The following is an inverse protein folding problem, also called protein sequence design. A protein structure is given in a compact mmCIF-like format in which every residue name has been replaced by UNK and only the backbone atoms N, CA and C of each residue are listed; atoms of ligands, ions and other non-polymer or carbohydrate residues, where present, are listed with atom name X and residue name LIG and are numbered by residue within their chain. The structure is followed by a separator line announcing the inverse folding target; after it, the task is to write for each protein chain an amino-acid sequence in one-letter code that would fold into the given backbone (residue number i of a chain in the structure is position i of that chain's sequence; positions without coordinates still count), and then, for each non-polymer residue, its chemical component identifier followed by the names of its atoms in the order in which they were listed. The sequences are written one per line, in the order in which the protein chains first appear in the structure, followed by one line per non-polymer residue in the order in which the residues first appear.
data_IF_988217679548
#
_entry.id   IF_988217679548
#
_cell.length_a   1.000
_cell.length_b   1.000
_cell.length_c   1.000
_cell.angle_alpha   90.00
_cell.angle_beta   90.00
_cell.angle_gamma   90.00
#
_symmetry.space_group_name_H-M   'P 1'
#
loop_
_entity.id
_entity.type
_entity.pdbx_description
1 polymer ?
#
# COMPACT_ATOMS: atom_id res chain seq x y z
N UNK A 1 -16.60 30.48 2.71
CA UNK A 1 -17.03 30.44 1.45
C UNK A 1 -16.75 29.12 0.98
N UNK A 2 -17.62 28.11 1.19
CA UNK A 2 -18.52 27.54 0.91
C UNK A 2 -18.13 26.55 -0.55
N UNK A 3 -17.60 25.46 -0.25
CA UNK A 3 -18.22 23.99 -0.55
C UNK A 3 -18.89 23.68 -2.12
N UNK A 4 -18.55 22.44 -2.53
CA UNK A 4 -19.08 21.80 -3.60
C UNK A 4 -17.85 21.34 -4.55
N UNK A 5 -17.12 20.41 -4.43
CA UNK A 5 -16.86 19.48 -5.52
C UNK A 5 -16.55 18.48 -5.16
N UNK A 6 -18.02 17.97 -4.27
CA UNK A 6 -17.97 16.08 -4.84
C UNK A 6 -19.20 16.37 -5.81
N UNK A 7 -19.61 16.22 -7.02
CA UNK A 7 -20.42 15.57 -7.73
C UNK A 7 -20.99 14.34 -7.69
N UNK A 8 -22.50 14.32 -6.56
CA UNK A 8 -22.84 13.16 -6.17
C UNK A 8 -23.26 11.96 -7.45
N UNK A 9 -22.54 12.43 -8.68
CA UNK A 9 -23.11 11.12 -9.87
C UNK A 9 -21.86 10.84 -10.32
N UNK A 10 -20.60 11.20 -9.89
CA UNK A 10 -19.41 10.19 -10.26
C UNK A 10 -18.58 10.33 -9.24
N UNK A 11 -19.08 9.65 -7.97
CA UNK A 11 -18.66 8.74 -7.37
C UNK A 11 -18.67 7.21 -8.10
N UNK A 12 -17.31 7.03 -9.07
CA UNK A 12 -17.38 5.78 -9.35
C UNK A 12 -17.31 5.04 -8.11
N UNK A 13 -18.64 4.13 -8.18
CA UNK A 13 -18.38 3.15 -6.60
C UNK A 13 -17.30 2.45 -7.11
N UNK A 14 -16.02 2.21 -6.73
CA UNK A 14 -14.80 1.74 -7.01
C UNK A 14 -15.44 -0.39 -6.32
N UNK A 15 -16.02 -0.20 -6.05
CA UNK A 15 -16.83 -1.30 -5.17
C UNK A 15 -18.36 -1.69 -5.51
N UNK A 16 -18.56 -2.97 -6.41
CA UNK A 16 -20.12 -3.12 -7.34
C UNK A 16 -20.54 -3.26 -5.97
N UNK A 17 -20.78 -3.94 -4.84
CA UNK A 17 -21.16 -4.41 -3.76
C UNK A 17 -20.51 -3.68 -2.49
N UNK A 18 -21.02 -3.71 -1.35
CA UNK A 18 -20.97 -3.58 -0.09
C UNK A 18 -19.80 -4.50 0.55
N UNK A 19 -20.11 -5.61 0.38
CA UNK A 19 -18.79 -6.23 0.88
C UNK A 19 -17.35 -6.05 0.54
N UNK A 20 -17.34 -5.39 -0.84
CA UNK A 20 -16.30 -4.69 -1.36
C UNK A 20 -15.37 -3.49 -0.37
N UNK A 21 -16.29 -2.75 0.04
CA UNK A 21 -16.35 -1.94 1.20
C UNK A 21 -16.02 -2.19 2.45
N UNK A 22 -16.33 -3.72 2.83
CA UNK A 22 -16.02 -3.81 3.97
C UNK A 22 -14.89 -4.41 4.14
N UNK A 23 -14.45 -5.26 3.28
CA UNK A 23 -13.16 -6.18 3.20
C UNK A 23 -12.15 -4.64 2.70
N UNK A 24 -11.97 -3.69 2.18
CA UNK A 24 -11.37 -2.27 2.08
C UNK A 24 -10.86 -2.17 3.41
N UNK A 25 -11.88 -1.97 3.97
CA UNK A 25 -11.94 -0.83 5.70
C UNK A 25 -11.25 -1.91 6.32
N UNK A 26 -11.50 -3.35 6.39
CA UNK A 26 -10.88 -4.26 7.17
C UNK A 26 -9.69 -4.20 7.09
N UNK A 27 -9.12 -4.25 5.65
CA UNK A 27 -7.32 -4.26 5.07
C UNK A 27 -6.86 -3.07 5.51
N UNK A 28 -7.39 -1.70 5.12
CA UNK A 28 -6.92 -0.07 6.19
C UNK A 28 -6.95 -0.17 7.77
N UNK A 29 -7.74 -0.83 8.05
CA UNK A 29 -7.30 -0.88 9.57
C UNK A 29 -6.50 -2.04 10.06
N UNK A 30 -5.78 -2.47 9.24
CA UNK A 30 -4.65 -3.98 9.69
C UNK A 30 -2.93 -3.53 9.15
N UNK A 31 -3.32 -1.97 8.64
CA UNK A 31 -2.17 -1.11 7.84
C UNK A 31 -1.29 -0.94 8.69
N UNK A 32 0.09 -1.54 9.11
CA UNK A 32 1.27 -1.09 10.11
C UNK A 32 1.21 -1.86 10.96
N UNK A 33 0.04 -2.63 11.64
CA UNK A 33 0.08 -3.62 12.41
C UNK A 33 0.28 -4.83 12.41
N UNK A 34 1.76 -5.61 13.28
CA UNK A 34 2.06 -6.69 13.77
C UNK A 34 1.05 -7.62 14.14
N UNK A 35 0.59 -8.79 13.23
CA UNK A 35 0.10 -9.46 13.19
C UNK A 35 0.48 -11.22 14.02
N UNK A 36 0.81 -11.64 15.54
CA UNK A 36 1.45 -12.84 15.52
C UNK A 36 0.63 -13.71 15.31
N UNK A 37 1.30 -14.95 14.51
CA UNK A 37 0.55 -16.04 14.15
C UNK A 37 1.73 -17.32 14.53
N UNK A 38 1.23 -18.57 14.47
CA UNK A 38 2.21 -19.51 15.02
C UNK A 38 3.56 -19.70 14.56
N UNK A 39 4.39 -20.39 15.41
CA UNK A 39 5.77 -20.28 15.37
C UNK A 39 6.56 -19.56 15.62
N UNK A 40 6.54 -18.50 16.01
CA UNK A 40 7.25 -17.78 16.18
C UNK A 40 6.97 -16.66 14.68
N UNK A 41 6.18 -16.21 13.65
CA UNK A 41 5.99 -15.56 12.79
C UNK A 41 4.97 -14.56 13.09
N UNK A 42 5.11 -13.11 12.50
CA UNK A 42 4.64 -12.12 12.23
C UNK A 42 3.94 -11.72 10.84
N UNK A 43 2.90 -11.33 10.57
CA UNK A 43 2.59 -10.45 9.35
C UNK A 43 2.43 -8.98 9.50
N UNK A 44 2.53 -8.13 8.61
CA UNK A 44 2.25 -6.86 8.80
C UNK A 44 1.59 -6.66 7.08
N UNK A 45 0.78 -5.81 7.07
CA UNK A 45 0.16 -5.56 6.06
C UNK A 45 1.08 -3.98 5.90
N UNK A 46 1.47 -3.44 4.72
CA UNK A 46 1.94 -2.37 4.57
C UNK A 46 1.43 -1.65 3.50
N UNK A 47 1.18 -0.38 3.29
CA UNK A 47 0.50 0.26 2.15
C UNK A 47 1.85 1.44 2.12
N UNK A 48 2.22 2.11 1.20
CA UNK A 48 2.84 3.09 0.59
C UNK A 48 1.88 4.48 1.13
N UNK A 49 1.60 5.10 1.80
CA UNK A 49 1.48 6.37 2.05
C UNK A 49 2.13 7.89 1.09
N UNK A 50 1.57 8.05 0.66
CA UNK A 50 2.04 9.60 -0.66
C UNK A 50 1.99 10.46 0.36
N UNK A 51 2.49 11.66 -0.01
CA UNK A 51 2.45 12.79 0.03
C UNK A 51 1.39 13.63 0.19
N UNK A 52 0.23 13.26 -0.92
CA UNK A 52 -1.32 14.29 -0.89
C UNK A 52 -1.53 14.15 -0.21
N UNK A 53 -1.83 13.24 0.84
CA UNK A 53 -2.64 13.28 1.81
C UNK A 53 -1.66 14.04 3.03
N UNK A 54 -2.45 15.29 3.45
CA UNK A 54 -2.31 16.15 4.47
C UNK A 54 -2.45 15.32 5.67
N UNK A 55 -1.20 14.87 6.40
CA UNK A 55 -1.14 13.89 7.47
C UNK A 55 -1.71 14.87 8.68
N UNK A 56 -2.98 14.93 9.10
CA UNK A 56 -3.53 16.14 10.06
C UNK A 56 -3.07 15.24 11.42
N UNK A 57 -2.26 13.94 11.80
CA UNK A 57 -2.31 13.85 13.22
C UNK A 57 -0.66 12.89 13.23
N UNK A 58 -0.11 13.18 14.38
CA UNK A 58 1.25 12.83 14.72
C UNK A 58 1.50 11.12 14.54
N UNK A 59 -0.14 10.65 15.17
CA UNK A 59 -0.47 9.20 14.50
C UNK A 59 -0.11 8.87 13.12
N UNK A 60 -0.78 9.42 12.48
CA UNK A 60 -0.93 8.53 10.57
C UNK A 60 0.54 9.35 10.32
N UNK A 61 1.43 10.24 10.81
CA UNK A 61 2.60 10.67 10.52
C UNK A 61 3.65 9.55 11.01
N UNK A 62 3.32 9.19 11.93
CA UNK A 62 4.46 7.90 12.45
C UNK A 62 3.98 6.43 11.72
N UNK A 63 2.57 6.55 11.31
CA UNK A 63 2.23 5.20 10.51
C UNK A 63 2.74 5.18 9.36
N UNK A 64 2.91 6.43 8.54
CA UNK A 64 3.26 7.01 7.34
C UNK A 64 5.18 6.58 6.90
N UNK A 65 5.67 7.25 8.32
CA UNK A 65 6.66 6.81 8.70
C UNK A 65 6.86 5.47 8.15
N UNK A 66 7.11 4.51 9.47
CA UNK A 66 7.16 3.36 9.56
C UNK A 66 6.43 2.60 8.51
N UNK A 67 5.59 2.44 7.68
CA UNK A 67 4.88 1.84 6.59
C UNK A 67 6.11 2.34 5.23
N UNK A 68 6.42 3.24 5.37
CA UNK A 68 7.45 3.82 3.89
C UNK A 68 8.61 2.97 4.25
N UNK A 69 9.69 3.52 5.17
CA UNK A 69 10.44 2.69 5.75
C UNK A 69 10.73 1.08 5.46
N UNK A 70 9.74 0.32 5.88
CA UNK A 70 9.68 -0.84 5.76
C UNK A 70 9.34 -1.23 3.97
N UNK A 71 8.70 -0.48 3.83
CA UNK A 71 8.56 -0.95 2.10
C UNK A 71 9.87 -0.44 1.47
N UNK A 72 10.51 0.19 2.33
CA UNK A 72 12.15 0.68 1.42
C UNK A 72 13.19 -0.08 1.63
N UNK A 73 13.00 -1.04 2.87
CA UNK A 73 14.06 -2.21 3.06
C UNK A 73 13.43 -3.39 2.33
N UNK A 74 12.13 -3.32 2.04
CA UNK A 74 11.54 -4.83 1.48
C UNK A 74 11.55 -4.48 0.44
N UNK A 75 11.79 -3.10 -0.46
CA UNK A 75 12.16 -3.68 -2.29
C UNK A 75 13.72 -3.82 -1.74
N UNK A 76 14.33 -2.99 -1.59
CA UNK A 76 15.92 -3.71 -1.54
C UNK A 76 16.23 -5.06 -1.19
N UNK A 77 15.46 -5.86 -0.62
CA UNK A 77 15.50 -7.34 -0.82
C UNK A 77 14.75 -7.94 -1.68
N UNK A 78 13.37 -7.61 -2.51
CA UNK A 78 13.02 -7.67 -4.38
C UNK A 78 14.23 -7.16 -4.72
N UNK A 79 14.63 -6.12 -5.05
CA UNK A 79 15.70 -6.24 -6.11
C UNK A 79 16.59 -6.73 -5.55
N UNK A 80 17.59 -7.54 -4.94
CA UNK A 80 18.47 -8.13 -4.92
C UNK A 80 18.08 -9.49 -5.05
N UNK A 81 16.44 -10.12 -4.87
CA UNK A 81 16.47 -11.79 -4.32
C UNK A 81 15.52 -11.91 -5.90
N UNK A 82 15.12 -10.89 -6.62
CA UNK A 82 14.77 -10.98 -7.70
C UNK A 82 14.99 -10.34 -9.08
N UNK A 83 14.49 -10.76 -10.03
CA UNK A 83 15.25 -9.95 -11.77
C UNK A 83 13.93 -9.27 -11.86
N UNK A 84 14.60 -7.94 -12.56
CA UNK A 84 13.53 -6.44 -12.57
C UNK A 84 13.09 -7.05 -13.50
N UNK A 85 11.76 -6.12 -12.93
CA UNK A 85 10.43 -6.55 -13.71
C UNK A 85 10.03 -5.89 -14.89
N UNK A 86 10.58 -5.44 -16.07
CA UNK A 86 10.93 -3.88 -16.54
C UNK A 86 9.40 -4.31 -17.77
N UNK A 87 8.63 -3.46 -17.81
CA UNK A 87 7.50 -3.23 -18.52
C UNK A 87 8.01 -3.30 -20.07
N UNK A 88 7.96 -4.09 -21.00
CA UNK A 88 8.03 -4.06 -22.34
C UNK A 88 7.70 -2.57 -23.02
N UNK A 89 6.62 -2.17 -22.78
CA UNK A 89 5.79 -0.90 -23.40
C UNK A 89 6.15 0.53 -22.80
N UNK A 90 6.89 0.24 -21.57
CA UNK A 90 7.14 1.39 -21.25
C UNK A 90 8.74 2.01 -20.78
N UNK A 91 9.57 0.74 -20.29
CA UNK A 91 10.49 0.23 -20.10
C UNK A 91 10.88 0.86 -18.53
N UNK A 92 10.00 0.58 -17.67
CA UNK A 92 9.97 0.66 -16.68
C UNK A 92 9.51 -0.87 -15.61
N UNK A 93 10.63 -0.42 -14.70
CA UNK A 93 10.84 -1.14 -13.62
C UNK A 93 9.36 -1.45 -12.91
N UNK A 94 8.57 -2.60 -12.69
CA UNK A 94 7.37 -2.77 -12.27
C UNK A 94 7.80 -3.49 -10.50
N UNK A 95 8.97 -3.88 -10.03
CA UNK A 95 8.93 -3.88 -8.65
C UNK A 95 8.94 -3.04 -7.70
N UNK A 96 9.55 -1.25 -8.08
CA UNK A 96 9.16 -0.86 -7.28
C UNK A 96 8.04 0.04 -7.27
N UNK A 97 7.31 -0.10 -8.35
CA UNK A 97 5.75 0.25 -8.66
C UNK A 97 4.99 -0.20 -7.82
N UNK A 98 4.55 -1.66 -7.43
CA UNK A 98 3.75 -2.68 -7.29
C UNK A 98 4.10 -2.41 -5.68
N UNK A 99 5.24 -2.44 -5.03
CA UNK A 99 5.72 -2.22 -3.30
C UNK A 99 5.14 -1.04 -3.07
N UNK A 100 5.53 0.19 -3.74
CA UNK A 100 5.06 1.45 -3.57
C UNK A 100 3.66 2.08 -4.23
N UNK A 101 2.95 1.01 -4.41
CA UNK A 101 1.40 1.02 -5.39
C UNK A 101 1.53 2.20 -5.63
N UNK A 102 2.49 3.12 -6.90
CA UNK A 102 2.70 4.26 -7.43
C UNK A 102 0.90 4.48 -8.42
N UNK A 103 0.94 5.54 -8.33
CA UNK A 103 -0.01 5.92 -9.61
C UNK A 103 0.46 5.82 -10.65
N UNK A 104 -0.08 5.95 -11.93
CA UNK A 104 -0.11 6.52 -12.86
C UNK A 104 -1.54 6.73 -13.58
N UNK A 105 -1.06 7.90 -14.74
CA UNK A 105 -2.19 8.23 -15.97
C UNK A 105 -2.26 7.21 -16.61
N UNK A 106 -1.48 5.76 -16.86
CA UNK A 106 -1.79 4.76 -17.72
C UNK A 106 -1.93 4.14 -17.34
N UNK A 107 -3.57 3.13 -17.72
CA UNK A 107 -4.00 2.24 -16.33
C UNK A 107 -3.60 1.15 -16.72
N UNK A 108 -2.61 0.32 -17.81
CA UNK A 108 -1.74 -0.35 -17.11
C UNK A 108 -1.17 -0.42 -16.32
N UNK A 109 -0.41 0.63 -16.21
CA UNK A 109 0.20 1.22 -14.54
C UNK A 109 0.01 1.67 -13.48
N UNK A 110 -1.48 1.89 -13.46
CA UNK A 110 -1.93 2.58 -12.19
C UNK A 110 -2.15 1.75 -10.82
N UNK A 111 -1.34 1.44 -10.00
CA UNK A 111 -0.74 0.43 -8.79
C UNK A 111 -1.84 0.84 -7.79
N UNK A 112 -2.53 2.34 -7.63
CA UNK A 112 -3.14 2.68 -6.85
C UNK A 112 -4.06 1.44 -5.99
N UNK A 113 -3.79 1.23 -5.00
CA UNK A 113 -4.41 0.08 -4.19
C UNK A 113 -3.87 -0.93 -3.69
N UNK A 114 -2.66 -1.15 -3.82
CA UNK A 114 -2.16 -2.19 -3.72
C UNK A 114 -2.01 -2.29 -2.41
N UNK A 115 -1.48 -3.59 -1.56
CA UNK A 115 -0.93 -3.66 -0.76
C UNK A 115 0.42 -4.58 -0.40
N UNK A 116 1.39 -4.47 0.16
CA UNK A 116 2.40 -5.81 0.62
C UNK A 116 2.10 -6.46 1.75
N UNK A 117 2.20 -7.34 1.90
CA UNK A 117 2.12 -8.57 3.00
C UNK A 117 3.50 -8.67 3.22
N UNK A 118 4.08 -8.74 4.57
CA UNK A 118 5.72 -9.34 4.78
C UNK A 118 5.17 -9.71 6.45
N UNK A 119 5.13 -11.04 5.88
CA UNK A 119 6.06 -12.05 6.35
C UNK A 119 7.42 -12.16 7.42
N UNK A 120 7.44 -11.93 8.77
CA UNK A 120 8.74 -11.97 9.41
C UNK A 120 8.63 -13.20 10.12
N UNK A 121 9.19 -13.83 10.49
CA UNK A 121 10.23 -14.50 11.74
C UNK A 121 10.82 -13.93 12.82
N UNK A 122 10.11 -13.60 13.60
CA UNK A 122 10.35 -13.54 14.94
C UNK A 122 11.77 -14.14 15.75
N UNK A 123 12.59 -13.18 16.01
CA UNK A 123 13.73 -14.06 17.00
C UNK A 123 13.44 -14.19 18.38
N UNK A 124 13.40 -15.11 18.70
CA UNK A 124 13.56 -14.95 20.11
C UNK A 124 14.83 -14.76 20.74
N UNK A 125 14.91 -13.38 21.24
CA UNK A 125 16.37 -12.97 22.15
C UNK A 125 16.08 -13.25 23.47
#
# INVERSE_FOLDING_TARGET
MNENWLDPAASHAWFCRRDGQEVQSGLHSCIGLANHVRDGYSWTLLQCIHDDQKVHSAHKFALKAECNSKLAVDLSIVEECFASMVDPSTGIDMLPRVLYSWRSEFAGLNLKGFYTMVLKKEIAV
#
